data_IF_231898235021
#
_entry.id   IF_231898235021
#
_cell.length_a   1.000
_cell.length_b   1.000
_cell.length_c   1.000
_cell.angle_alpha   90.00
_cell.angle_beta   90.00
_cell.angle_gamma   90.00
#
_symmetry.space_group_name_H-M   'P 1'
#
loop_
_entity.id
_entity.type
_entity.pdbx_description
1 polymer ?
#
# COMPACT_ATOMS: atom_id res chain seq x y z
N UNK A 1 8.28 28.23 51.21
CA UNK A 1 8.42 26.65 50.63
C UNK A 1 7.64 26.43 49.25
N UNK A 2 8.15 25.65 48.03
CA UNK A 2 7.82 25.21 46.89
C UNK A 2 7.28 23.93 47.77
N UNK A 3 6.31 23.13 47.76
CA UNK A 3 5.98 21.63 47.67
C UNK A 3 6.01 20.73 45.99
N UNK A 4 7.45 19.72 46.27
CA UNK A 4 7.68 19.14 45.33
C UNK A 4 6.41 17.99 44.90
N UNK A 5 5.61 17.91 44.49
CA UNK A 5 4.44 16.88 43.89
C UNK A 5 5.25 15.70 43.41
N UNK A 6 6.29 15.49 44.28
CA UNK A 6 6.35 13.81 43.96
C UNK A 6 7.49 13.65 42.37
N UNK A 7 8.12 14.52 41.52
CA UNK A 7 9.03 14.49 41.23
C UNK A 7 10.63 15.40 41.87
N UNK A 8 11.83 14.80 42.29
CA UNK A 8 12.66 15.11 42.55
C UNK A 8 12.85 16.36 41.69
N UNK A 9 13.53 17.31 42.46
CA UNK A 9 13.85 18.58 42.20
C UNK A 9 15.20 18.46 41.54
N UNK A 10 16.26 17.76 41.23
CA UNK A 10 17.59 17.19 40.72
C UNK A 10 16.79 16.75 39.31
N UNK A 11 15.99 16.15 39.17
CA UNK A 11 15.91 15.33 37.98
C UNK A 11 15.20 16.67 36.72
N UNK A 12 15.14 17.87 37.26
CA UNK A 12 14.58 18.58 36.15
C UNK A 12 15.89 19.55 35.83
N UNK A 13 15.67 20.07 34.41
CA UNK A 13 16.82 20.56 34.15
C UNK A 13 16.66 22.28 34.08
N UNK A 14 16.37 22.50 35.14
CA UNK A 14 15.77 23.85 35.77
C UNK A 14 16.94 24.22 37.33
N UNK A 15 17.65 25.12 37.16
CA UNK A 15 17.96 25.20 38.42
C UNK A 15 16.96 25.94 39.36
N UNK A 16 17.09 26.09 40.91
CA UNK A 16 16.11 26.65 42.10
C UNK A 16 15.82 28.08 41.97
N UNK A 17 16.62 28.98 40.95
CA UNK A 17 16.15 30.11 40.44
C UNK A 17 15.05 30.27 38.91
N UNK A 18 14.97 29.26 38.68
CA UNK A 18 13.66 28.98 37.53
C UNK A 18 14.77 29.10 35.99
N UNK A 19 15.84 29.61 35.95
CA UNK A 19 16.63 29.58 34.97
C UNK A 19 17.08 27.92 34.22
N UNK A 20 16.72 27.91 32.88
CA UNK A 20 17.00 26.59 32.50
C UNK A 20 18.68 26.64 32.67
N UNK A 21 18.77 25.21 33.16
CA UNK A 21 20.41 24.42 32.75
C UNK A 21 20.87 24.49 31.07
N UNK A 22 20.98 25.79 31.06
CA UNK A 22 21.51 25.55 29.21
C UNK A 22 21.77 24.25 28.49
N UNK A 23 22.84 23.92 29.18
CA UNK A 23 23.76 23.11 28.60
C UNK A 23 23.13 21.46 28.65
N UNK A 24 22.26 21.02 29.65
CA UNK A 24 21.82 20.02 29.48
C UNK A 24 20.57 19.99 29.28
N UNK A 25 19.39 21.31 28.76
CA UNK A 25 18.31 21.44 28.23
C UNK A 25 18.57 21.07 26.83
N UNK A 26 19.76 21.55 25.83
CA UNK A 26 19.78 21.37 24.74
C UNK A 26 19.70 20.10 24.33
N UNK A 27 20.95 18.69 25.13
CA UNK A 27 20.97 17.73 24.71
C UNK A 27 19.86 16.81 25.11
N UNK A 28 19.09 17.27 26.22
CA UNK A 28 17.81 16.42 26.36
C UNK A 28 17.06 16.92 25.17
N UNK A 29 16.51 17.94 24.72
CA UNK A 29 15.81 18.20 23.65
C UNK A 29 16.34 17.55 22.53
N UNK A 30 17.49 17.09 22.16
CA UNK A 30 18.10 16.59 21.11
C UNK A 30 17.48 15.02 21.22
N UNK A 31 17.74 14.49 22.71
CA UNK A 31 17.80 13.75 22.73
C UNK A 31 16.42 12.83 22.41
N UNK A 32 15.44 13.62 22.99
CA UNK A 32 13.70 13.84 22.48
C UNK A 32 13.43 13.60 21.62
N UNK A 33 14.40 15.03 20.38
CA UNK A 33 13.87 14.81 18.59
C UNK A 33 14.18 13.39 18.44
N UNK A 34 15.48 12.76 18.42
CA UNK A 34 16.32 11.23 17.67
C UNK A 34 15.11 10.21 18.55
N UNK A 35 14.84 10.30 20.06
CA UNK A 35 14.16 9.00 20.01
C UNK A 35 12.88 9.71 19.36
N UNK A 36 12.30 10.66 19.48
CA UNK A 36 10.59 10.89 18.33
C UNK A 36 11.13 10.73 16.96
N UNK A 37 11.71 10.95 16.50
CA UNK A 37 11.82 10.87 15.00
C UNK A 37 12.32 9.21 15.08
N UNK A 38 12.67 8.03 15.79
CA UNK A 38 12.72 6.70 15.89
C UNK A 38 11.38 6.40 16.16
N UNK A 39 10.68 7.38 17.40
CA UNK A 39 9.61 6.86 17.31
C UNK A 39 8.77 7.06 16.48
N UNK A 40 7.99 7.95 15.89
CA UNK A 40 7.62 9.02 14.89
C UNK A 40 7.23 7.97 13.36
N UNK A 41 9.11 7.27 13.21
CA UNK A 41 8.10 5.72 12.38
C UNK A 41 6.68 5.26 12.58
N UNK A 42 5.99 5.81 13.54
CA UNK A 42 4.78 5.30 13.31
C UNK A 42 3.95 5.50 11.70
N UNK A 43 4.19 4.59 11.39
CA UNK A 43 3.49 4.29 10.00
C UNK A 43 1.94 4.24 10.36
N UNK A 44 1.21 5.28 9.45
CA UNK A 44 -0.14 5.61 10.06
C UNK A 44 -0.66 4.14 9.67
N UNK A 45 -1.39 3.35 9.91
CA UNK A 45 -2.15 2.28 9.76
C UNK A 45 -3.16 2.39 8.20
N UNK A 46 -2.48 1.57 7.04
CA UNK A 46 -2.65 1.45 5.66
C UNK A 46 -4.42 1.11 5.79
N UNK A 47 -5.35 2.15 5.00
CA UNK A 47 -6.61 1.66 5.09
C UNK A 47 -7.08 1.86 3.51
N UNK A 48 -7.76 0.38 3.27
CA UNK A 48 -7.58 0.63 1.51
C UNK A 48 -8.98 1.75 1.37
N UNK A 49 -8.36 2.64 0.08
CA UNK A 49 -9.66 3.26 -0.20
C UNK A 49 -10.20 2.64 -1.54
N UNK A 50 -11.24 3.63 -1.84
CA UNK A 50 -12.37 2.92 -3.23
C UNK A 50 -10.94 2.29 -4.14
N UNK A 51 -10.24 3.29 -4.75
CA UNK A 51 -9.75 3.05 -5.49
C UNK A 51 -8.20 2.34 -5.59
N UNK A 52 -8.12 1.72 -4.44
CA UNK A 52 -7.20 0.65 -4.31
C UNK A 52 -7.25 -0.55 -5.34
N UNK A 53 -5.99 -1.16 -5.54
CA UNK A 53 -6.22 -2.64 -5.84
C UNK A 53 -5.79 -3.67 -4.17
N UNK A 54 -6.74 -4.67 -4.20
CA UNK A 54 -7.18 -5.43 -3.22
C UNK A 54 -6.64 -6.94 -3.40
N UNK A 55 -5.00 -7.17 -3.25
CA UNK A 55 -4.65 -8.62 -3.20
C UNK A 55 -5.35 -9.02 -2.32
N UNK A 56 -6.20 -10.54 -2.99
CA UNK A 56 -6.53 -11.62 -1.99
C UNK A 56 -7.61 -12.25 -2.93
N UNK A 57 -7.90 -13.27 -2.34
CA UNK A 57 -9.04 -14.15 -2.99
C UNK A 57 -10.48 -14.29 -2.00
N UNK A 58 -11.34 -14.71 -2.89
CA UNK A 58 -12.69 -14.64 -2.61
C UNK A 58 -13.69 -13.61 -3.02
N UNK A 59 -14.99 -13.18 -3.08
CA UNK A 59 -15.96 -12.38 -3.03
C UNK A 59 -15.38 -10.98 -3.00
N UNK A 60 -15.28 -10.86 -1.51
CA UNK A 60 -15.10 -9.46 -1.01
C UNK A 60 -13.81 -8.65 -1.90
N UNK A 61 -12.81 -9.57 -1.80
CA UNK A 61 -11.77 -8.81 -3.07
C UNK A 61 -12.38 -8.71 -4.12
N UNK A 62 -13.15 -9.39 -5.54
CA UNK A 62 -13.28 -9.67 -6.88
C UNK A 62 -14.18 -8.50 -6.72
N UNK A 63 -15.20 -7.87 -5.51
CA UNK A 63 -16.28 -6.64 -5.71
C UNK A 63 -15.61 -5.76 -5.35
N UNK A 64 -14.67 -5.29 -4.82
CA UNK A 64 -13.93 -4.37 -4.34
C UNK A 64 -13.63 -3.35 -5.82
N UNK A 65 -14.01 -1.88 -5.85
CA UNK A 65 -14.17 -0.76 -6.88
C UNK A 65 -12.62 -0.65 -7.62
N UNK A 66 -11.86 -0.96 -6.80
CA UNK A 66 -10.57 -0.77 -7.52
C UNK A 66 -9.83 -1.98 -8.52
N UNK A 67 -10.92 -3.09 -8.05
CA UNK A 67 -10.30 -4.64 -8.46
C UNK A 67 -11.45 -4.47 -9.58
N UNK A 68 -12.82 -4.34 -9.47
CA UNK A 68 -13.60 -3.67 -10.71
C UNK A 68 -12.86 -2.91 -11.61
N UNK A 69 -12.60 -1.99 -11.15
CA UNK A 69 -11.53 -0.96 -12.53
C UNK A 69 -10.66 -2.02 -13.62
N UNK A 70 -9.89 -2.25 -12.24
CA UNK A 70 -8.59 -3.26 -12.91
C UNK A 70 -9.02 -3.92 -13.89
N UNK A 71 -10.15 -5.11 -13.32
CA UNK A 71 -11.16 -5.50 -14.89
C UNK A 71 -11.19 -5.35 -15.63
N UNK A 72 -12.14 -3.95 -15.82
CA UNK A 72 -11.99 -3.48 -17.04
C UNK A 72 -10.86 -3.36 -17.44
N UNK A 73 -10.24 -2.32 -17.11
CA UNK A 73 -8.96 -1.88 -18.20
C UNK A 73 -8.35 -3.46 -18.48
N UNK A 74 -8.29 -4.31 -18.06
CA UNK A 74 -7.34 -5.89 -18.50
C UNK A 74 -8.70 -5.90 -19.95
N UNK A 75 -9.61 -6.04 -19.62
CA UNK A 75 -10.46 -6.38 -20.76
C UNK A 75 -10.73 -5.31 -21.77
N UNK A 76 -10.13 -4.18 -21.67
CA UNK A 76 -9.85 -3.04 -22.44
C UNK A 76 -8.46 -3.02 -23.48
N UNK A 77 -7.71 -3.91 -22.69
CA UNK A 77 -6.20 -4.32 -23.47
C UNK A 77 -6.21 -5.89 -23.38
N UNK A 78 -7.33 -6.73 -23.66
CA UNK A 78 -7.09 -8.07 -23.78
C UNK A 78 -6.25 -8.06 -25.01
N UNK A 79 -6.94 -7.29 -25.85
CA UNK A 79 -6.77 -7.42 -27.65
C UNK A 79 -5.58 -7.38 -27.89
N UNK A 80 -5.08 -5.97 -27.94
CA UNK A 80 -3.48 -5.56 -27.40
C UNK A 80 -2.25 -6.57 -27.08
N UNK A 81 -2.81 -6.91 -25.88
CA UNK A 81 -2.41 -8.24 -24.97
C UNK A 81 -1.71 -9.04 -25.85
N UNK A 82 -3.35 -10.04 -26.45
CA UNK A 82 -3.06 -11.21 -26.92
C UNK A 82 -2.11 -10.78 -28.58
N UNK A 83 -2.11 -10.06 -29.42
CA UNK A 83 -1.39 -9.30 -30.53
C UNK A 83 -0.38 -9.81 -30.28
N UNK A 84 0.34 -8.84 -28.61
CA UNK A 84 1.48 -8.59 -28.43
C UNK A 84 2.62 -10.12 -27.97
N UNK A 85 4.02 -9.93 -28.72
CA UNK A 85 4.71 -11.16 -28.17
C UNK A 85 5.51 -11.12 -26.67
N UNK A 86 6.13 -12.07 -26.47
CA UNK A 86 6.67 -11.96 -24.71
C UNK A 86 7.35 -10.96 -24.20
N UNK A 87 7.94 -10.22 -25.10
CA UNK A 87 8.38 -9.18 -24.18
C UNK A 87 7.41 -7.86 -24.26
N UNK A 88 6.55 -8.19 -25.46
CA UNK A 88 5.53 -6.74 -25.03
C UNK A 88 4.39 -7.29 -23.71
N UNK A 89 3.95 -8.43 -23.59
CA UNK A 89 3.35 -8.16 -22.41
C UNK A 89 3.68 -7.70 -21.00
N UNK A 90 5.14 -7.62 -20.69
CA UNK A 90 5.67 -7.36 -19.72
C UNK A 90 5.60 -5.87 -19.45
N UNK A 91 5.82 -5.08 -20.50
CA UNK A 91 5.30 -3.70 -21.03
C UNK A 91 3.91 -3.64 -20.31
N UNK A 92 3.12 -3.85 -21.14
CA UNK A 92 1.93 -3.67 -20.65
C UNK A 92 1.16 -3.99 -19.35
N UNK A 93 1.74 -5.32 -18.79
CA UNK A 93 1.77 -5.39 -17.40
C UNK A 93 1.73 -4.51 -16.21
N UNK A 94 3.16 -3.50 -17.03
CA UNK A 94 4.24 -2.15 -16.29
C UNK A 94 3.19 -1.11 -16.66
N UNK A 95 2.51 -0.88 -18.15
CA UNK A 95 1.65 0.32 -18.04
C UNK A 95 0.67 -0.06 -17.34
N UNK A 96 -0.10 -1.12 -17.50
CA UNK A 96 -1.47 -1.15 -16.67
C UNK A 96 -1.46 -0.76 -15.03
N UNK A 97 -0.26 -1.43 -14.42
CA UNK A 97 0.45 -0.58 -12.99
C UNK A 97 -0.06 0.65 -12.94
N UNK A 98 0.94 1.42 -13.68
CA UNK A 98 0.81 2.73 -13.72
C UNK A 98 0.06 3.37 -14.02
N UNK A 99 -1.06 3.38 -14.91
CA UNK A 99 -2.13 3.79 -14.70
C UNK A 99 -2.86 3.81 -13.83
N UNK A 100 -3.18 2.51 -12.58
CA UNK A 100 -3.37 2.56 -11.82
C UNK A 100 -3.14 3.60 -10.52
N UNK A 101 -1.69 3.50 -10.59
CA UNK A 101 -1.38 4.87 -10.24
C UNK A 101 -1.47 6.06 -10.45
N UNK A 102 -1.46 6.43 -11.98
CA UNK A 102 -1.69 7.71 -12.17
C UNK A 102 -3.76 8.27 -11.62
N UNK A 103 -4.06 6.80 -11.38
CA UNK A 103 -5.77 7.17 -10.95
C UNK A 103 -5.95 7.17 -9.25
N UNK A 104 -4.26 7.70 -9.03
CA UNK A 104 -4.52 7.45 -7.28
C UNK A 104 -4.67 6.18 -6.29
N UNK A 105 -4.70 5.27 -7.34
CA UNK A 105 -4.96 3.90 -6.69
C UNK A 105 -3.27 3.19 -6.52
N UNK A 106 -3.78 2.27 -5.24
CA UNK A 106 -2.60 1.25 -5.06
C UNK A 106 -2.62 0.01 -5.00
N UNK A 107 -1.55 -0.81 -5.16
CA UNK A 107 -1.75 -2.14 -4.42
C UNK A 107 -1.36 -2.88 -3.35
N UNK A 108 -2.78 -3.20 -2.87
CA UNK A 108 -2.56 -3.35 -1.36
C UNK A 108 -2.60 -4.64 -0.91
N UNK A 109 -1.87 -5.50 -0.23
CA UNK A 109 -1.81 -7.34 0.04
C UNK A 109 -2.23 -7.05 1.71
N UNK A 110 -3.00 -7.93 2.20
CA UNK A 110 -3.31 -8.03 3.49
C UNK A 110 -2.55 -9.46 3.84
N UNK A 111 -1.59 -8.60 4.95
CA UNK A 111 -0.89 -10.00 6.08
C UNK A 111 -1.69 -10.04 6.94
N UNK A 112 -1.33 -9.47 8.04
CA UNK A 112 -1.58 -8.88 8.97
C UNK A 112 -2.44 -7.51 8.96
N UNK A 113 -2.02 -6.61 8.90
CA UNK A 113 -2.05 -5.32 8.49
C UNK A 113 -2.09 -5.08 6.47
N UNK A 114 -2.89 -3.98 6.14
CA UNK A 114 -2.91 -3.81 4.59
C UNK A 114 -1.43 -3.32 4.48
N UNK A 115 -0.39 -3.59 3.02
CA UNK A 115 0.32 -3.13 3.08
C UNK A 115 0.48 -3.19 1.37
N UNK A 116 1.44 -1.61 1.59
CA UNK A 116 1.63 -1.28 0.06
C UNK A 116 2.44 -2.51 -0.87
N UNK A 117 2.10 -3.20 -1.91
CA UNK A 117 3.09 -3.89 -2.64
C UNK A 117 4.02 -2.73 -3.47
N UNK A 118 5.10 -3.70 -3.84
CA UNK A 118 5.67 -3.15 -4.98
C UNK A 118 4.83 -3.60 -6.26
N UNK A 119 6.16 -2.80 -6.84
CA UNK A 119 5.31 -2.91 -8.12
C UNK A 119 5.66 -3.79 -9.41
N UNK A 120 6.76 -4.94 -8.78
CA UNK A 120 6.81 -6.10 -9.43
C UNK A 120 5.88 -7.12 -8.87
N UNK A 121 5.17 -7.08 -7.73
CA UNK A 121 4.06 -8.02 -7.38
C UNK A 121 2.84 -7.17 -8.13
N UNK A 122 2.36 -5.93 -8.05
CA UNK A 122 1.29 -5.27 -8.92
C UNK A 122 1.67 -5.94 -10.40
N UNK A 123 2.32 -5.78 -11.04
CA UNK A 123 2.89 -6.45 -12.05
C UNK A 123 2.39 -7.86 -12.69
N UNK A 124 2.81 -8.66 -11.76
CA UNK A 124 2.53 -10.19 -11.54
C UNK A 124 1.31 -10.50 -10.97
N UNK A 125 0.33 -9.70 -10.25
CA UNK A 125 -0.98 -9.42 -10.24
C UNK A 125 -2.09 -9.60 -11.60
N UNK A 126 -1.07 -8.29 -12.69
CA UNK A 126 -2.20 -8.12 -13.37
C UNK A 126 -1.59 -8.91 -14.56
N UNK A 127 -0.36 -9.88 -14.93
CA UNK A 127 -0.02 -10.75 -15.68
C UNK A 127 -0.98 -12.36 -15.34
N UNK A 128 -1.39 -12.61 -13.89
CA UNK A 128 -2.24 -13.45 -13.84
C UNK A 128 -3.75 -13.23 -13.98
N UNK A 129 -4.54 -12.02 -13.76
CA UNK A 129 -5.49 -11.41 -14.47
C UNK A 129 -6.51 -11.70 -15.68
N UNK A 130 -4.93 -11.12 -16.54
CA UNK A 130 -5.03 -11.47 -17.95
C UNK A 130 -5.17 -13.41 -18.05
N UNK A 131 -4.27 -13.93 -17.80
CA UNK A 131 -4.43 -14.88 -18.10
C UNK A 131 -5.38 -16.06 -17.49
N UNK A 132 -6.01 -15.52 -16.27
CA UNK A 132 -7.47 -15.95 -15.45
C UNK A 132 -8.65 -15.43 -16.65
N UNK A 133 -8.31 -14.61 -17.08
CA UNK A 133 -9.84 -13.89 -18.50
C UNK A 133 -9.34 -14.51 -19.54
N UNK A 134 -8.20 -14.97 -19.60
CA UNK A 134 -8.52 -16.12 -21.15
C UNK A 134 -8.86 -17.06 -20.68
N UNK A 135 -8.51 -17.60 -19.62
CA UNK A 135 -9.13 -19.26 -19.74
C UNK A 135 -10.91 -19.47 -19.34
N UNK A 136 -11.20 -17.76 -18.86
CA UNK A 136 -12.73 -17.56 -18.66
C UNK A 136 -13.33 -17.42 -19.96
N UNK A 137 -12.42 -16.98 -21.31
CA UNK A 137 -13.04 -17.07 -22.36
C UNK A 137 -13.16 -18.38 -22.87
N UNK A 138 -12.32 -18.76 -23.23
CA UNK A 138 -12.13 -20.29 -23.98
C UNK A 138 -12.74 -21.43 -23.22
N UNK A 139 -13.36 -21.23 -22.07
CA UNK A 139 -14.21 -22.25 -20.91
C UNK A 139 -15.75 -21.50 -21.46
N UNK A 140 -15.82 -20.43 -21.98
CA UNK A 140 -17.14 -20.25 -22.54
C UNK A 140 -17.46 -19.99 -23.77
N UNK A 141 -16.24 -20.29 -24.54
CA UNK A 141 -16.39 -20.69 -25.98
C UNK A 141 -16.79 -22.07 -26.43
N UNK A 142 -15.79 -22.86 -25.29
CA UNK A 142 -16.04 -24.65 -24.70
C UNK A 142 -17.54 -25.18 -25.04
N UNK A 143 -18.15 -24.55 -23.67
CA UNK A 143 -19.80 -24.14 -23.92
C UNK A 143 -20.18 -23.87 -24.68
N UNK A 144 -20.57 -23.32 -25.28
CA UNK A 144 -21.22 -22.43 -26.19
C UNK A 144 -21.22 -23.49 -27.52
N UNK A 145 -19.92 -23.94 -27.51
CA UNK A 145 -19.67 -25.23 -28.71
C UNK A 145 -20.62 -26.32 -28.52
N UNK A 146 -20.31 -26.88 -27.01
CA UNK A 146 -21.54 -28.24 -26.53
C UNK A 146 -22.81 -28.03 -26.52
N UNK A 147 -23.79 -26.88 -26.59
CA UNK A 147 -25.17 -26.37 -26.93
C UNK A 147 -24.89 -26.26 -28.40
N UNK A 148 -24.23 -25.99 -29.11
CA UNK A 148 -24.76 -25.80 -30.40
C UNK A 148 -24.95 -26.91 -31.40
#
# INVERSE_FOLDING_TARGET
>A
EMQSYGILTSTLPVMEDGTPRKTKLLEYLVRIEEEEEARHSIVSPVHPKSNDVLLGRGRPYQTHSGNLRLSQLIEDHLAPYRACGHGGKGLMCTSIVQMVHDFGGRFLKRNDEWEVVSDAIAETKVSHSFRSKFKLIRRKEQKNKRRA
#
